data_IF_659522399436
#
_entry.id   IF_659522399436
#
_cell.length_a   1.000
_cell.length_b   1.000
_cell.length_c   1.000
_cell.angle_alpha   90.00
_cell.angle_beta   90.00
_cell.angle_gamma   90.00
#
_symmetry.space_group_name_H-M   'P 1'
#
loop_
_entity.id
_entity.type
_entity.pdbx_description
1 polymer ?
#
# COMPACT_ATOMS: atom_id res chain seq x y z
N UNK A 1 -14.77 -31.73 11.52
CA UNK A 1 -15.39 -30.36 10.70
C UNK A 1 -13.85 -30.05 10.06
N UNK A 2 -13.59 -29.79 9.12
CA UNK A 2 -12.46 -29.12 8.10
C UNK A 2 -13.12 -28.20 7.81
N UNK A 3 -12.58 -26.91 8.68
CA UNK A 3 -12.51 -25.38 8.22
C UNK A 3 -12.14 -25.32 7.14
N UNK A 4 -12.69 -24.75 6.25
CA UNK A 4 -12.85 -24.70 4.68
C UNK A 4 -11.54 -23.56 4.77
N UNK A 5 -10.75 -23.58 4.63
CA UNK A 5 -9.79 -22.45 4.44
C UNK A 5 -9.95 -21.76 3.52
N UNK A 6 -11.06 -20.78 3.63
CA UNK A 6 -11.54 -19.93 2.30
C UNK A 6 -10.07 -18.97 2.10
N UNK A 7 -9.90 -19.25 0.61
CA UNK A 7 -8.60 -18.36 0.37
C UNK A 7 -9.19 -16.73 -0.02
N UNK A 8 -7.94 -16.18 0.52
CA UNK A 8 -8.38 -14.59 0.33
C UNK A 8 -8.78 -14.24 -1.13
N UNK A 9 -9.69 -13.40 -1.43
CA UNK A 9 -10.23 -12.63 -2.52
C UNK A 9 -9.26 -11.75 -2.98
N UNK A 10 -8.64 -10.87 -4.29
CA UNK A 10 -8.20 -9.70 -4.03
C UNK A 10 -8.37 -8.98 -5.74
N UNK A 11 -9.06 -7.92 -5.04
CA UNK A 11 -9.51 -7.20 -6.34
C UNK A 11 -9.04 -6.17 -6.46
N UNK A 12 -8.89 -6.11 -7.81
CA UNK A 12 -8.00 -4.49 -7.54
C UNK A 12 -9.38 -3.11 -8.20
N UNK A 13 -9.63 -2.21 -6.93
CA UNK A 13 -10.37 -1.62 -6.81
C UNK A 13 -9.69 -0.26 -7.29
N UNK A 14 -8.71 0.60 -7.68
CA UNK A 14 -8.41 1.33 -7.94
C UNK A 14 -6.89 1.21 -8.86
N UNK A 15 -6.78 2.41 -9.50
CA UNK A 15 -5.88 2.18 -10.75
C UNK A 15 -5.40 3.88 -10.95
N UNK A 16 -4.02 3.95 -10.47
CA UNK A 16 -3.15 5.61 -10.59
C UNK A 16 -3.87 6.50 -10.07
N UNK A 17 -3.07 7.15 -9.23
CA UNK A 17 -2.91 8.31 -8.63
C UNK A 17 -1.62 9.17 -8.35
N UNK A 18 -1.35 10.33 -8.81
CA UNK A 18 -0.31 10.68 -8.52
C UNK A 18 -0.59 11.94 -7.36
N UNK A 19 0.35 11.82 -6.07
CA UNK A 19 0.42 12.68 -4.85
C UNK A 19 1.71 13.04 -5.30
N UNK A 20 1.96 14.53 -5.30
CA UNK A 20 2.84 15.82 -5.43
C UNK A 20 2.71 16.38 -3.83
N UNK A 21 3.68 16.14 -3.26
CA UNK A 21 4.21 17.20 -2.38
C UNK A 21 5.63 18.10 -2.19
N UNK A 22 5.09 18.77 -2.31
CA UNK A 22 6.61 20.14 -2.15
C UNK A 22 6.82 20.64 -1.16
N UNK A 23 7.92 20.91 -0.72
CA UNK A 23 8.68 21.16 0.31
C UNK A 23 8.92 22.54 0.40
N UNK A 24 9.15 23.38 1.33
CA UNK A 24 9.70 24.72 1.19
C UNK A 24 11.04 24.90 1.18
N UNK A 25 11.91 24.08 0.44
CA UNK A 25 13.27 24.11 -0.02
C UNK A 25 13.27 23.76 -1.54
N UNK A 26 11.98 23.35 -2.05
CA UNK A 26 11.81 23.22 -3.74
C UNK A 26 11.89 21.76 -4.19
N UNK A 27 12.25 20.95 -3.40
CA UNK A 27 12.30 19.23 -3.01
C UNK A 27 10.88 18.88 -3.86
N UNK A 28 11.10 18.07 -4.69
CA UNK A 28 9.01 17.91 -4.79
C UNK A 28 9.58 16.15 -4.49
N UNK A 29 8.59 15.70 -3.68
CA UNK A 29 8.25 14.02 -3.27
C UNK A 29 6.89 14.01 -4.34
N UNK A 30 6.78 12.85 -5.33
CA UNK A 30 5.68 12.77 -6.05
C UNK A 30 5.58 11.22 -5.89
N UNK A 31 4.40 10.53 -4.74
CA UNK A 31 4.09 9.22 -4.55
C UNK A 31 3.09 8.98 -5.49
N UNK A 32 3.38 8.14 -6.64
CA UNK A 32 2.70 7.56 -7.47
C UNK A 32 1.63 6.39 -6.93
N UNK A 33 1.03 6.32 -5.98
CA UNK A 33 -0.13 5.12 -5.77
C UNK A 33 -0.43 4.82 -7.28
N UNK A 34 0.13 3.49 -7.18
CA UNK A 34 0.24 2.84 -8.45
C UNK A 34 -1.65 1.74 -8.44
N UNK A 35 -1.51 1.22 -7.51
CA UNK A 35 -3.00 0.20 -7.55
C UNK A 35 -3.00 -0.09 -6.23
N UNK A 36 -4.52 -0.22 -6.07
CA UNK A 36 -4.94 -0.46 -4.49
C UNK A 36 -5.58 -1.65 -4.90
N UNK A 37 -5.64 -2.51 -4.00
CA UNK A 37 -6.60 -3.86 -4.17
C UNK A 37 -7.12 -4.00 -2.76
N UNK A 38 -8.30 -4.38 -2.91
CA UNK A 38 -8.85 -4.58 -1.94
C UNK A 38 -8.61 -6.35 -1.64
N UNK A 39 -8.94 -6.71 -0.05
CA UNK A 39 -8.88 -8.01 -0.05
C UNK A 39 -9.75 -8.37 1.03
N UNK A 40 -10.76 -9.03 0.67
CA UNK A 40 -11.84 -10.00 0.97
C UNK A 40 -11.65 -11.16 1.66
N UNK A 41 -11.98 -12.04 2.65
CA UNK A 41 -12.20 -13.07 3.46
C UNK A 41 -14.08 -13.61 3.57
N UNK A 42 -14.54 -14.33 3.24
CA UNK A 42 -15.91 -14.95 3.22
C UNK A 42 -16.86 -13.98 3.05
N UNK A 43 -16.60 -13.30 2.03
CA UNK A 43 -17.59 -11.47 1.62
C UNK A 43 -17.16 -11.23 2.26
N UNK A 44 -16.64 -10.78 3.50
CA UNK A 44 -15.95 -9.72 4.26
C UNK A 44 -14.64 -8.96 3.36
N UNK A 45 -14.52 -7.35 3.54
CA UNK A 45 -13.12 -6.71 3.61
C UNK A 45 -12.61 -6.93 4.43
N UNK A 46 -11.48 -7.25 4.67
CA UNK A 46 -10.14 -7.03 5.36
C UNK A 46 -9.46 -6.62 5.56
N UNK A 47 -9.45 -5.45 4.26
CA UNK A 47 -8.14 -4.63 4.36
C UNK A 47 -7.55 -4.58 2.82
N UNK A 48 -6.84 -3.63 2.57
CA UNK A 48 -6.42 -3.26 1.40
C UNK A 48 -4.58 -3.41 1.21
N UNK A 49 -4.65 -3.81 0.08
CA UNK A 49 -3.16 -3.70 -0.46
C UNK A 49 -2.36 -3.17 -1.93
N UNK A 50 -1.98 -2.24 -1.05
CA UNK A 50 -1.55 -1.06 -2.21
C UNK A 50 0.28 -1.08 -2.94
N UNK A 51 0.16 -0.91 -4.07
CA UNK A 51 1.35 -1.00 -4.65
C UNK A 51 1.88 0.56 -4.94
N UNK A 52 2.62 0.99 -4.05
CA UNK A 52 3.25 2.61 -4.57
C UNK A 52 4.54 2.37 -5.29
N UNK A 53 4.57 3.68 -5.78
CA UNK A 53 6.09 4.13 -6.80
C UNK A 53 6.56 4.96 -5.48
N UNK A 54 7.52 5.85 -4.70
CA UNK A 54 7.64 7.13 -4.21
C UNK A 54 8.60 7.66 -5.54
N UNK A 55 8.32 8.19 -5.76
CA UNK A 55 9.77 9.03 -6.86
C UNK A 55 10.12 10.52 -5.83
N UNK A 56 11.64 10.66 -5.26
CA UNK A 56 12.04 11.50 -4.60
C UNK A 56 12.73 12.47 -5.91
N UNK A 57 12.38 13.64 -6.22
CA UNK A 57 13.36 14.78 -6.94
C UNK A 57 14.22 15.86 -5.97
N UNK A 58 14.71 15.83 -6.40
CA UNK A 58 15.73 17.24 -6.16
C UNK A 58 16.23 17.90 -6.88
N UNK A 59 15.78 19.51 -6.71
CA UNK A 59 16.10 20.32 -7.48
C UNK A 59 16.52 21.60 -6.58
N UNK A 60 17.53 22.34 -7.13
CA UNK A 60 17.82 23.46 -6.49
C UNK A 60 17.04 24.48 -6.70
N UNK A 61 16.50 25.48 -5.73
CA UNK A 61 16.01 26.92 -5.57
C UNK A 61 16.49 27.33 -6.95
N UNK A 62 14.92 27.45 -7.93
CA UNK A 62 15.45 28.58 -9.18
C UNK A 62 15.56 27.95 -10.22
N UNK A 63 16.31 26.74 -9.94
CA UNK A 63 16.33 25.54 -11.48
C UNK A 63 15.00 24.90 -11.77
N UNK A 64 15.11 24.94 -13.13
CA UNK A 64 13.64 24.08 -13.92
C UNK A 64 13.84 22.37 -13.80
N UNK A 65 15.11 22.15 -13.99
CA UNK A 65 15.51 20.95 -14.18
C UNK A 65 15.68 20.30 -12.91
N UNK A 66 15.53 19.11 -13.17
CA UNK A 66 15.76 17.83 -12.12
C UNK A 66 17.60 17.53 -11.38
N UNK A 67 18.10 18.00 -10.28
CA UNK A 67 19.41 17.40 -10.00
C UNK A 67 19.69 15.83 -9.69
N UNK A 68 18.56 15.28 -9.09
CA UNK A 68 18.55 13.67 -8.95
C UNK A 68 17.49 13.54 -8.80
N UNK A 69 16.83 11.98 -9.18
CA UNK A 69 15.92 11.55 -8.87
C UNK A 69 15.66 10.26 -8.26
N UNK A 70 15.03 9.69 -7.45
CA UNK A 70 15.28 8.25 -6.40
C UNK A 70 14.13 7.70 -6.98
N UNK A 71 13.67 6.64 -6.75
CA UNK A 71 12.41 6.14 -7.04
C UNK A 71 12.70 4.49 -6.05
N UNK A 72 11.66 4.52 -5.44
CA UNK A 72 11.07 3.66 -4.25
C UNK A 72 9.97 2.91 -4.74
N UNK A 73 10.08 1.59 -5.20
CA UNK A 73 8.88 0.78 -5.60
C UNK A 73 8.44 0.18 -4.33
N UNK A 74 7.66 -0.06 -3.43
CA UNK A 74 6.98 -0.17 -2.06
C UNK A 74 5.63 -1.12 -2.84
N UNK A 75 5.36 -2.05 -1.35
CA UNK A 75 4.15 -3.11 -1.67
C UNK A 75 3.94 -2.19 0.09
N UNK A 76 2.49 -2.13 0.26
CA UNK A 76 1.55 -1.50 1.64
C UNK A 76 0.43 -2.89 1.90
N UNK A 77 0.19 -2.92 3.15
CA UNK A 77 -0.83 -3.45 3.73
C UNK A 77 -1.87 -2.19 4.46
N UNK A 78 -2.73 -2.31 4.68
CA UNK A 78 -3.66 -1.58 6.05
C UNK A 78 -4.48 -2.53 6.00
N UNK A 79 -5.16 -2.98 7.36
CA UNK A 79 -5.85 -3.54 7.81
C UNK A 79 -7.59 -2.58 7.58
N UNK A 80 -8.87 -3.08 7.08
CA UNK A 80 -9.81 -2.58 7.52
C UNK A 80 -10.52 -1.80 8.93
N UNK A 81 -9.73 -2.11 10.00
CA UNK A 81 -9.75 -1.99 11.04
C UNK A 81 -8.20 -0.87 11.73
N UNK A 82 -7.47 -1.04 11.35
CA UNK A 82 -6.07 -0.02 11.09
C UNK A 82 -5.79 0.71 10.27
N UNK A 83 -5.50 2.42 10.67
CA UNK A 83 -5.38 2.88 10.22
C UNK A 83 -3.84 2.75 9.73
N UNK A 84 -3.10 2.14 10.07
CA UNK A 84 -1.52 2.34 9.26
C UNK A 84 -1.71 1.49 8.32
N UNK A 85 -0.58 2.12 7.41
CA UNK A 85 0.09 1.52 6.19
C UNK A 85 0.88 0.68 7.00
N UNK A 86 1.69 -0.78 6.82
CA UNK A 86 2.58 -1.77 7.13
C UNK A 86 3.39 -2.13 5.84
N UNK A 87 4.73 -1.96 5.79
CA UNK A 87 5.60 -2.86 4.24
C UNK A 87 5.11 -4.13 4.55
N UNK A 88 5.03 -4.38 3.08
CA UNK A 88 5.19 -6.02 2.79
C UNK A 88 6.18 -6.13 1.34
N UNK A 89 6.36 -7.43 1.24
CA UNK A 89 7.35 -7.63 0.19
C UNK A 89 6.31 -8.14 -1.62
N UNK A 90 5.11 -7.99 -1.28
CA UNK A 90 4.42 -8.51 -2.64
C UNK A 90 2.62 -8.03 -2.36
N UNK A 91 1.60 -8.13 -3.35
CA UNK A 91 0.64 -7.89 -2.97
C UNK A 91 -0.26 -9.67 -2.13
N UNK A 92 0.65 -10.85 -2.74
CA UNK A 92 0.27 -12.02 -1.67
C UNK A 92 0.72 -11.90 -0.49
N UNK A 93 2.03 -11.48 -0.10
CA UNK A 93 2.75 -10.90 1.52
C UNK A 93 1.42 -10.37 2.30
N UNK A 94 1.61 -9.46 1.51
CA UNK A 94 -0.29 -8.17 1.98
C UNK A 94 -1.11 -9.23 2.56
N UNK A 95 -1.45 -9.70 1.30
CA UNK A 95 -3.06 -10.66 1.57
C UNK A 95 -2.52 -11.58 3.13
N UNK A 96 -1.56 -11.71 2.85
CA UNK A 96 -1.71 -13.14 3.66
C UNK A 96 -1.19 -12.37 5.29
N UNK A 97 -0.87 -11.66 5.31
CA UNK A 97 -0.59 -10.69 6.57
C UNK A 97 -1.40 -10.46 6.84
N UNK A 98 -2.97 -9.75 6.00
CA UNK A 98 -4.66 -9.79 6.64
C UNK A 98 -4.88 -10.43 7.47
N UNK A 99 -4.53 -11.61 6.63
CA UNK A 99 -5.28 -12.92 7.24
C UNK A 99 -4.97 -13.61 8.55
N UNK A 100 -3.70 -13.51 8.97
CA UNK A 100 -2.62 -13.82 9.77
C UNK A 100 -3.59 -13.22 10.66
N UNK A 101 -3.27 -11.65 10.76
CA UNK A 101 -3.94 -10.56 11.76
C UNK A 101 -5.42 -10.74 11.94
N UNK A 102 -6.54 -11.08 11.00
CA UNK A 102 -7.65 -11.18 11.32
C UNK A 102 -7.75 -12.54 12.29
N UNK A 103 -6.85 -13.74 11.95
CA UNK A 103 -6.89 -15.03 12.96
C UNK A 103 -6.41 -14.95 14.14
N UNK A 104 -5.36 -14.02 14.25
CA UNK A 104 -4.84 -13.95 15.69
C UNK A 104 -5.61 -12.80 16.60
N UNK A 105 -6.67 -12.05 15.47
CA UNK A 105 -7.89 -11.34 16.54
C UNK A 105 -8.94 -12.28 16.97
N UNK A 106 -9.27 -13.11 16.10
CA UNK A 106 -10.52 -14.00 16.71
C UNK A 106 -10.40 -14.94 17.38
N UNK A 107 -8.64 -15.24 17.99
CA UNK A 107 -8.34 -15.95 18.75
C UNK A 107 -7.80 -15.61 19.91
N UNK A 108 -8.47 -14.43 20.44
CA UNK A 108 -8.35 -13.17 21.55
C UNK A 108 -9.27 -12.71 22.02
N UNK A 109 -10.30 -13.10 21.02
CA UNK A 109 -11.68 -12.75 21.38
C UNK A 109 -12.15 -13.57 21.65
#
# INVERSE_FOLDING_TARGET
MTAQSSEPVVTLIREGDVREIKNKYGEVSKTRIGRVYEVTLDGEAIGYVERSMLTRERRAQGLRYVLARWQSPGWQYRSSKHGRNLECTSLKAGAEALVRELNWRNQKS
#
